data_IF_549474566667
#
_entry.id   IF_549474566667
#
_cell.length_a   1.000
_cell.length_b   1.000
_cell.length_c   1.000
_cell.angle_alpha   90.00
_cell.angle_beta   90.00
_cell.angle_gamma   90.00
#
_symmetry.space_group_name_H-M   'P 1'
#
loop_
_entity.id
_entity.type
_entity.pdbx_description
1 polymer ?
#
# COMPACT_ATOMS: atom_id res chain seq x y z
N UNK A 1 0.30 23.39 1.47
CA UNK A 1 -0.55 23.13 1.90
C UNK A 1 0.37 21.22 2.21
N UNK A 2 0.04 20.85 3.43
CA UNK A 2 0.72 19.49 3.80
C UNK A 2 -0.34 18.33 3.39
N UNK A 3 0.68 17.43 3.15
CA UNK A 3 -0.38 16.08 2.68
C UNK A 3 0.81 14.62 2.87
N UNK A 4 0.98 14.49 3.80
CA UNK A 4 2.02 13.53 4.80
C UNK A 4 1.24 12.19 5.43
N UNK A 5 1.73 11.08 4.48
CA UNK A 5 0.86 9.70 5.25
C UNK A 5 1.97 8.76 5.86
N UNK A 6 2.33 8.31 6.77
CA UNK A 6 3.49 7.31 6.91
C UNK A 6 2.82 6.14 7.65
N UNK A 7 2.39 4.88 6.92
CA UNK A 7 2.00 3.69 7.58
C UNK A 7 2.90 2.53 7.52
N UNK A 8 2.88 1.72 7.96
CA UNK A 8 3.38 0.43 8.59
C UNK A 8 2.62 -1.21 8.62
N UNK A 9 3.19 -1.80 7.51
CA UNK A 9 2.17 -3.13 7.70
C UNK A 9 2.69 -4.22 6.70
N UNK A 10 1.99 -4.97 6.49
CA UNK A 10 2.07 -6.26 5.99
C UNK A 10 1.37 -6.17 4.75
N UNK A 11 2.17 -6.67 3.43
CA UNK A 11 1.81 -6.88 2.30
C UNK A 11 0.62 -8.04 2.01
N UNK A 12 -0.61 -7.87 1.64
CA UNK A 12 -1.80 -8.90 1.23
C UNK A 12 -1.40 -9.30 0.35
N UNK A 13 -0.48 -9.36 -0.52
CA UNK A 13 0.02 -10.22 -1.88
C UNK A 13 1.18 -9.54 -2.37
N UNK A 14 1.65 -10.33 -3.18
CA UNK A 14 2.70 -10.14 -3.66
C UNK A 14 3.00 -8.78 -4.82
N UNK A 15 3.34 -7.89 -4.64
CA UNK A 15 3.23 -6.84 -5.99
C UNK A 15 3.62 -6.87 -7.09
N UNK A 16 2.85 -6.63 -8.38
CA UNK A 16 2.97 -6.79 -10.05
C UNK A 16 3.47 -5.71 -10.29
N UNK A 17 4.91 -5.71 -10.64
CA UNK A 17 4.88 -4.72 -11.87
C UNK A 17 3.99 -4.61 -13.35
N UNK A 18 3.75 -3.11 -13.54
CA UNK A 18 3.28 -3.06 -14.68
C UNK A 18 3.87 -1.99 -15.44
N UNK A 19 3.51 -1.55 -16.51
CA UNK A 19 3.96 -0.28 -17.42
C UNK A 19 2.59 0.08 -17.97
N UNK A 20 2.46 1.56 -17.97
CA UNK A 20 1.51 2.90 -18.85
C UNK A 20 2.12 2.20 -20.17
N UNK A 21 1.28 3.00 -20.93
CA UNK A 21 1.64 2.83 -22.62
C UNK A 21 2.79 3.90 -22.97
N UNK A 22 3.45 4.90 -21.94
CA UNK A 22 4.28 4.99 -22.16
C UNK A 22 5.73 4.92 -21.53
N UNK A 23 5.66 3.33 -20.69
CA UNK A 23 6.30 2.41 -20.49
C UNK A 23 6.91 2.81 -18.91
N UNK A 24 6.10 4.06 -18.70
CA UNK A 24 6.56 4.13 -17.19
C UNK A 24 5.95 3.11 -15.91
N UNK A 25 6.63 2.65 -15.14
CA UNK A 25 6.68 1.61 -13.93
C UNK A 25 6.14 1.89 -13.22
N UNK A 26 4.91 1.14 -12.58
CA UNK A 26 3.58 1.47 -11.96
C UNK A 26 3.55 -0.09 -10.95
N UNK A 27 2.99 0.04 -9.94
CA UNK A 27 2.36 -1.27 -8.98
C UNK A 27 1.93 -0.64 -7.58
N UNK A 28 0.63 -1.48 -7.66
CA UNK A 28 -0.43 -1.13 -6.78
C UNK A 28 -0.42 -2.68 -5.78
N UNK A 29 -1.02 -2.21 -4.75
CA UNK A 29 -0.64 -3.30 -3.76
C UNK A 29 -1.49 -2.58 -2.49
N UNK A 30 -1.46 -3.68 -1.39
CA UNK A 30 -2.34 -3.19 -0.49
C UNK A 30 -1.33 -3.51 1.17
N UNK A 31 -1.48 -3.04 2.00
CA UNK A 31 -0.75 -3.13 3.39
C UNK A 31 -2.27 -3.30 4.18
N UNK A 32 -1.94 -4.60 5.38
CA UNK A 32 -2.72 -4.43 6.41
C UNK A 32 -2.00 -4.08 7.51
N UNK A 33 -2.65 -2.81 8.46
CA UNK A 33 -2.35 -2.57 9.22
C UNK A 33 -3.22 -2.80 10.40
N UNK A 34 -2.46 -3.32 11.44
CA UNK A 34 -3.79 -3.10 12.76
C UNK A 34 -3.82 -1.70 13.24
N UNK A 35 -5.06 -1.94 13.66
CA UNK A 35 -5.00 -0.50 15.33
C UNK A 35 -3.70 -1.38 15.83
N UNK A 36 -4.24 -0.59 16.87
CA UNK A 36 -3.43 -0.62 18.11
C UNK A 36 -4.25 -0.76 19.25
N UNK A 37 -5.28 -0.54 19.31
CA UNK A 37 -6.42 -0.39 20.56
C UNK A 37 -7.76 -1.95 19.91
N UNK A 38 -7.56 -2.95 20.64
CA UNK A 38 -8.78 -3.85 20.53
C UNK A 38 -10.17 -3.23 20.17
N UNK A 39 -11.00 -3.65 19.37
CA UNK A 39 -12.11 -3.26 19.54
C UNK A 39 -13.18 -3.42 21.00
N UNK A 40 -13.83 -2.14 21.58
CA UNK A 40 -14.37 -2.87 23.06
C UNK A 40 -15.75 -3.76 22.75
N UNK A 41 -16.12 -3.52 21.75
CA UNK A 41 -17.47 -4.44 21.68
C UNK A 41 -17.21 -6.09 21.60
N UNK A 42 -15.96 -6.35 20.37
CA UNK A 42 -15.61 -7.58 20.27
C UNK A 42 -14.34 -7.98 20.92
N UNK A 43 -13.65 -7.27 21.28
CA UNK A 43 -12.81 -7.56 22.24
C UNK A 43 -11.54 -8.26 20.97
N UNK A 44 -11.40 -8.11 19.65
CA UNK A 44 -10.74 -8.26 18.39
C UNK A 44 -9.99 -6.96 18.12
N UNK A 45 -8.58 -7.30 17.71
CA UNK A 45 -8.12 -6.34 16.88
C UNK A 45 -8.82 -5.82 15.40
N UNK A 46 -9.03 -4.41 15.09
CA UNK A 46 -8.78 -4.18 13.51
C UNK A 46 -7.88 -4.34 12.67
N UNK A 47 -8.30 -4.91 11.48
CA UNK A 47 -6.90 -4.09 10.51
C UNK A 47 -7.46 -3.51 9.68
N UNK A 48 -6.78 -2.30 8.85
CA UNK A 48 -7.06 -1.26 8.08
C UNK A 48 -6.49 -2.18 6.69
N UNK A 49 -7.11 -2.33 5.83
CA UNK A 49 -6.16 -2.30 4.44
C UNK A 49 -6.62 -1.77 3.79
N UNK A 50 -5.23 -0.89 3.32
CA UNK A 50 -5.07 0.47 2.72
C UNK A 50 -4.18 0.37 1.46
N UNK A 51 -4.91 0.80 0.39
CA UNK A 51 -3.83 0.57 -1.06
C UNK A 51 -3.07 1.80 -1.04
N UNK A 52 -1.99 1.19 -1.74
CA UNK A 52 -0.56 1.59 -2.23
C UNK A 52 -0.59 1.87 -3.50
N UNK A 53 0.01 2.74 -4.38
CA UNK A 53 0.25 2.20 -5.49
C UNK A 53 1.83 3.20 -5.90
N UNK A 54 2.72 2.90 -6.52
CA UNK A 54 3.98 3.21 -6.56
C UNK A 54 4.19 3.33 -8.19
N UNK A 55 5.31 4.24 -8.61
CA UNK A 55 5.57 4.85 -9.35
C UNK A 55 7.22 4.80 -9.74
N UNK A 56 7.55 4.51 -11.08
CA UNK A 56 8.87 4.92 -11.28
C UNK A 56 10.00 3.46 -10.58
N UNK A 57 10.68 4.14 -9.84
CA UNK A 57 11.84 3.37 -9.04
C UNK A 57 11.36 2.95 -7.70
N UNK A 58 10.66 3.63 -7.07
CA UNK A 58 9.85 2.76 -5.97
C UNK A 58 8.82 1.86 -5.93
N UNK A 59 8.02 1.88 -7.87
CA UNK A 59 7.54 0.61 -8.19
C UNK A 59 8.71 -0.60 -8.18
N UNK A 60 9.75 -0.33 -8.96
CA UNK A 60 10.71 -0.99 -9.11
C UNK A 60 11.42 -1.77 -8.19
N UNK A 61 11.64 -0.74 -7.14
CA UNK A 61 12.22 -1.16 -5.22
C UNK A 61 11.28 -2.77 -5.02
N UNK A 62 10.06 -1.70 -4.79
CA UNK A 62 8.88 -2.63 -4.10
C UNK A 62 8.52 -4.03 -4.59
N UNK A 63 8.46 -4.30 -5.86
CA UNK A 63 8.27 -5.77 -6.72
C UNK A 63 9.63 -6.26 -6.38
N UNK A 64 10.78 -6.03 -6.46
CA UNK A 64 11.71 -6.65 -6.26
C UNK A 64 12.24 -7.21 -5.45
N UNK A 65 11.73 -6.56 -4.16
CA UNK A 65 12.16 -6.68 -3.04
C UNK A 65 11.26 -7.14 -1.73
N UNK A 66 10.19 -6.99 -2.03
CA UNK A 66 8.90 -7.04 -1.24
C UNK A 66 8.15 -8.62 -1.57
N UNK A 67 7.70 -9.11 -0.72
CA UNK A 67 6.20 -10.22 -1.10
C UNK A 67 5.40 -10.08 -0.08
N UNK A 68 4.92 -11.23 -0.50
CA UNK A 68 3.12 -10.86 0.79
C UNK A 68 3.62 -11.60 2.10
N UNK A 69 2.96 -10.88 2.93
CA UNK A 69 3.45 -11.05 4.27
C UNK A 69 4.71 -9.90 4.94
N UNK A 70 5.32 -9.47 4.29
CA UNK A 70 6.26 -8.49 4.34
C UNK A 70 6.21 -7.59 5.24
N UNK A 71 7.00 -6.76 5.94
CA UNK A 71 6.80 -5.82 6.91
C UNK A 71 7.19 -4.45 6.01
N UNK A 72 6.43 -3.49 5.40
CA UNK A 72 7.22 -2.30 4.87
C UNK A 72 6.33 -1.10 5.82
N UNK A 73 7.30 -0.19 5.68
CA UNK A 73 6.89 1.43 5.82
C UNK A 73 6.57 2.12 4.82
N UNK A 74 5.54 2.96 4.55
CA UNK A 74 5.23 3.58 3.29
C UNK A 74 5.09 4.66 3.61
N UNK A 75 5.79 5.68 2.82
CA UNK A 75 5.74 6.94 3.30
C UNK A 75 5.34 7.51 2.10
N UNK A 76 4.69 8.88 2.24
CA UNK A 76 4.14 9.45 0.84
C UNK A 76 2.96 10.18 1.17
N UNK A 77 1.87 10.14 0.14
CA UNK A 77 0.53 11.53 0.19
C UNK A 77 -0.80 10.15 -0.04
N UNK A 78 -1.32 10.97 0.72
CA UNK A 78 -2.98 10.78 0.39
C UNK A 78 -3.65 10.89 -0.77
N UNK A 79 -4.15 9.94 -1.79
CA UNK A 79 -4.56 11.23 -2.72
C UNK A 79 -6.36 10.19 -2.95
N UNK A 80 -7.05 10.76 -3.33
CA UNK A 80 -8.54 10.74 -3.41
C UNK A 80 -9.02 10.59 -4.84
N UNK A 81 -9.48 9.45 -5.30
CA UNK A 81 -9.51 9.41 -7.04
C UNK A 81 -11.08 9.01 -7.23
N UNK A 82 -11.70 9.65 -7.43
CA UNK A 82 -13.37 9.77 -7.75
C UNK A 82 -13.52 8.92 -9.51
N UNK A 83 -14.32 7.53 -9.41
CA UNK A 83 -14.61 7.37 -10.38
C UNK A 83 -16.05 6.63 -10.51
N UNK A 84 -16.25 6.03 -11.67
CA UNK A 84 -17.61 5.48 -11.93
C UNK A 84 -18.06 3.98 -11.66
N UNK A 85 -18.89 2.81 -11.33
CA UNK A 85 -18.73 1.80 -11.43
C UNK A 85 -19.59 1.37 -12.68
N UNK A 86 -19.33 0.29 -12.71
CA UNK A 86 -20.63 -0.51 -14.07
C UNK A 86 -21.85 -0.07 -14.25
N UNK A 87 -22.66 0.82 -13.22
CA UNK A 87 -23.74 0.87 -12.96
C UNK A 87 -23.84 2.30 -13.27
N UNK A 88 -22.92 3.00 -13.51
CA UNK A 88 -22.92 4.40 -13.87
C UNK A 88 -22.89 4.96 -12.44
N UNK A 89 -22.52 4.37 -10.96
CA UNK A 89 -22.76 5.43 -9.66
C UNK A 89 -21.34 6.01 -9.37
N UNK A 90 -21.49 6.95 -8.73
CA UNK A 90 -19.75 7.49 -8.61
C UNK A 90 -19.21 6.90 -7.05
N UNK A 91 -17.94 6.87 -6.93
CA UNK A 91 -17.35 6.00 -6.44
C UNK A 91 -15.85 6.73 -5.63
N UNK A 92 -15.32 6.54 -4.78
CA UNK A 92 -14.83 7.21 -3.95
C UNK A 92 -13.48 6.20 -3.70
N UNK A 93 -12.32 6.32 -3.89
CA UNK A 93 -10.80 5.54 -3.25
C UNK A 93 -9.79 6.28 -2.98
N UNK A 94 -9.53 6.06 -1.57
CA UNK A 94 -8.26 6.48 -1.27
C UNK A 94 -7.13 5.63 -1.32
N UNK A 95 -5.94 6.56 -1.61
CA UNK A 95 -5.07 5.40 -1.64
C UNK A 95 -3.54 6.14 -1.80
N UNK A 96 -2.64 5.91 -0.67
CA UNK A 96 -1.47 5.98 -0.86
C UNK A 96 -0.08 6.66 -1.80
N UNK A 97 -0.09 7.36 -2.34
CA UNK A 97 1.09 7.26 -3.27
C UNK A 97 2.22 7.25 -2.54
N UNK A 98 2.88 5.86 -3.36
CA UNK A 98 4.22 6.01 -1.79
C UNK A 98 5.27 6.91 -2.55
N UNK A 99 6.38 7.55 -1.88
CA UNK A 99 7.43 8.33 -2.41
C UNK A 99 8.77 7.26 -1.58
N UNK A 100 8.37 7.00 -0.66
CA UNK A 100 9.62 5.82 -0.44
C UNK A 100 8.93 4.92 0.17
N UNK A 101 9.49 4.03 0.42
CA UNK A 101 9.22 2.38 0.58
C UNK A 101 10.46 1.74 1.50
N UNK A 102 10.13 1.59 2.79
CA UNK A 102 11.52 0.98 3.84
C UNK A 102 10.79 -0.31 3.99
N UNK A 103 11.60 -1.44 4.76
CA UNK A 103 11.91 -2.51 5.35
C UNK A 103 11.33 -2.27 6.93
N UNK A 104 10.64 -2.67 7.26
CA UNK A 104 9.64 -2.61 8.32
C UNK A 104 9.93 -3.90 9.24
N UNK A 105 10.85 -4.67 8.67
CA UNK A 105 11.48 -5.86 9.62
C UNK A 105 12.66 -6.31 8.75
N UNK A 106 13.23 -7.24 9.65
CA UNK A 106 14.66 -7.68 8.99
C UNK A 106 14.83 -9.03 8.11
N UNK A 107 15.34 -9.11 7.00
CA UNK A 107 15.35 -10.07 6.39
C UNK A 107 16.21 -10.86 7.30
N UNK A 108 16.40 -12.56 6.96
CA UNK A 108 16.86 -13.49 8.14
C UNK A 108 17.18 -13.71 6.95
N UNK A 109 18.43 -14.41 7.41
CA UNK A 109 19.50 -15.37 6.43
C UNK A 109 18.53 -16.75 6.42
N UNK A 110 18.76 -17.53 5.06
CA UNK A 110 18.73 -18.60 5.30
C UNK A 110 16.89 -19.20 5.87
N UNK A 111 16.19 -18.29 6.14
CA UNK A 111 14.72 -18.33 6.53
C UNK A 111 13.75 -17.67 5.84
#
# INVERSE_FOLDING_TARGET
MLNRIVIMGRLTRDPELRRTQNGTAVTSFSVAVDRDFKSRESGEKATDFIDVVAWRQTAEFVCQYFTKGRMAVVEGRLQIRDWKDKDGNNRRSAEVVADNIYFGDSKRDGQ
#
